data_IF_175918996133
#
_entry.id   IF_175918996133
#
_cell.length_a   1.000
_cell.length_b   1.000
_cell.length_c   1.000
_cell.angle_alpha   90.00
_cell.angle_beta   90.00
_cell.angle_gamma   90.00
#
_symmetry.space_group_name_H-M   'P 1'
#
loop_
_entity.id
_entity.type
_entity.pdbx_description
1 polymer ?
#
# COMPACT_ATOMS: atom_id res chain seq x y z
N UNK A 1 0.78 21.78 4.33
CA UNK A 1 1.49 21.07 3.49
C UNK A 1 1.01 19.81 3.54
N UNK A 2 0.76 19.86 2.02
CA UNK A 2 0.93 18.08 1.82
C UNK A 2 2.02 17.87 1.98
N UNK A 3 2.31 16.61 2.07
CA UNK A 3 3.48 15.54 1.89
C UNK A 3 3.45 14.81 0.77
N UNK A 4 4.86 14.62 0.60
CA UNK A 4 5.36 13.82 -0.92
C UNK A 4 4.68 12.53 -0.73
N UNK A 5 4.71 11.93 0.13
CA UNK A 5 3.93 10.95 0.73
C UNK A 5 2.49 10.83 0.60
N UNK A 6 1.92 9.67 0.20
CA UNK A 6 0.11 9.37 0.54
C UNK A 6 0.83 8.11 1.44
N UNK A 7 -0.75 7.60 2.03
CA UNK A 7 -1.14 6.29 2.44
C UNK A 7 -2.38 6.13 2.20
N UNK A 8 -1.97 4.58 1.17
CA UNK A 8 -3.33 3.84 0.34
C UNK A 8 -3.75 2.69 1.77
N UNK A 9 -4.65 2.53 2.05
CA UNK A 9 -5.02 1.58 2.34
C UNK A 9 -5.74 0.04 1.32
N UNK A 10 -5.38 -0.48 1.29
CA UNK A 10 -5.84 -2.01 0.25
C UNK A 10 -6.35 -3.03 1.09
N UNK A 11 -7.55 -3.59 0.37
CA UNK A 11 -7.90 -4.80 1.11
C UNK A 11 -8.02 -6.33 -0.29
N UNK A 12 -7.41 -6.50 0.45
CA UNK A 12 -6.37 -7.83 -0.38
C UNK A 12 -6.94 -9.12 0.21
N UNK A 13 -8.31 -9.35 1.10
CA UNK A 13 -8.16 -10.77 1.95
C UNK A 13 -7.08 -10.16 3.10
N UNK A 14 -6.46 -9.64 3.53
CA UNK A 14 -5.49 -8.81 4.51
C UNK A 14 -5.58 -7.23 3.96
N UNK A 15 -5.34 -6.51 5.27
CA UNK A 15 -5.22 -4.94 4.87
C UNK A 15 -3.88 -4.57 4.90
N UNK A 16 -3.91 -3.78 3.95
CA UNK A 16 -2.35 -3.44 3.50
C UNK A 16 -2.19 -2.03 3.68
N UNK A 17 -0.96 -1.09 4.21
CA UNK A 17 -0.86 0.24 3.89
C UNK A 17 0.54 0.40 3.14
N UNK A 18 -0.10 0.68 2.03
CA UNK A 18 0.91 1.28 1.16
C UNK A 18 1.32 2.55 1.01
N UNK A 19 2.52 3.28 0.95
CA UNK A 19 2.69 4.21 1.00
C UNK A 19 3.54 4.52 -0.34
N UNK A 20 3.02 5.20 -1.01
CA UNK A 20 3.37 6.19 -2.21
C UNK A 20 3.39 7.76 -2.82
N UNK A 21 4.11 7.83 -3.64
CA UNK A 21 4.53 9.22 -3.61
C UNK A 21 2.85 9.92 -4.22
N UNK A 22 2.89 11.35 -3.94
CA UNK A 22 1.70 11.96 -4.25
C UNK A 22 1.65 12.09 -6.00
N UNK A 23 2.51 12.11 -6.66
CA UNK A 23 2.85 12.36 -7.56
C UNK A 23 2.04 10.90 -8.18
N UNK A 24 2.67 9.69 -8.18
CA UNK A 24 2.20 8.53 -8.80
C UNK A 24 0.87 7.94 -8.35
N UNK A 25 0.13 8.46 -7.40
CA UNK A 25 -0.79 8.31 -6.68
C UNK A 25 -1.55 9.03 -7.82
N UNK A 26 -1.66 10.18 -8.00
CA UNK A 26 -2.54 11.04 -8.95
C UNK A 26 -2.15 10.72 -10.37
N UNK A 27 -1.18 10.07 -10.91
CA UNK A 27 -0.35 9.46 -12.14
C UNK A 27 -1.43 8.24 -12.14
N UNK A 28 -2.01 7.30 -11.13
CA UNK A 28 -2.57 5.90 -11.05
C UNK A 28 -3.62 6.11 -11.27
N UNK A 29 -4.83 7.41 -10.80
CA UNK A 29 -6.19 7.91 -10.82
C UNK A 29 -6.06 6.82 -9.49
N UNK A 30 -5.43 6.42 -8.68
CA UNK A 30 -6.32 6.05 -7.43
C UNK A 30 -7.00 6.74 -6.43
N UNK A 31 -7.83 6.21 -6.10
CA UNK A 31 -9.35 6.21 -5.90
C UNK A 31 -10.06 5.38 -4.55
N UNK A 32 -10.82 5.80 -3.77
CA UNK A 32 -11.43 4.82 -2.85
C UNK A 32 -12.46 3.97 -4.28
N UNK A 33 -12.21 2.56 -3.90
CA UNK A 33 -12.93 1.64 -4.59
C UNK A 33 -12.53 1.03 -5.80
N UNK A 34 -11.17 1.87 -5.77
CA UNK A 34 -10.78 1.62 -7.46
C UNK A 34 -9.96 -0.44 -7.60
N UNK A 35 -10.24 -0.55 -8.25
CA UNK A 35 -9.59 -2.04 -7.89
C UNK A 35 -7.84 -2.18 -8.68
N UNK A 36 -6.91 -2.45 -7.71
CA UNK A 36 -5.48 -2.24 -7.63
C UNK A 36 -4.79 -3.34 -7.24
N UNK A 37 -3.47 -3.42 -7.59
CA UNK A 37 -2.27 -5.01 -7.24
C UNK A 37 -1.44 -3.95 -6.40
N UNK A 38 -1.64 -4.79 -5.27
CA UNK A 38 -0.27 -4.50 -4.25
C UNK A 38 0.77 -5.10 -4.74
N UNK A 39 1.86 -4.67 -5.09
CA UNK A 39 2.82 -5.23 -5.34
C UNK A 39 3.94 -5.27 -4.23
N UNK A 40 4.58 -6.08 -3.93
CA UNK A 40 5.39 -5.94 -2.84
C UNK A 40 6.95 -6.83 -3.29
N UNK A 41 8.18 -6.35 -2.61
CA UNK A 41 9.34 -7.20 -2.86
C UNK A 41 9.50 -8.35 -1.33
N UNK A 42 9.16 -9.72 -2.32
CA UNK A 42 9.29 -11.10 -1.22
C UNK A 42 10.52 -11.05 -0.43
N UNK A 43 11.38 -10.87 -0.70
CA UNK A 43 12.79 -10.39 -0.29
C UNK A 43 12.73 -9.10 1.03
N UNK A 44 11.94 -8.88 1.21
CA UNK A 44 11.85 -7.30 2.28
C UNK A 44 10.59 -7.67 3.45
N UNK A 45 9.81 -8.70 3.34
CA UNK A 45 9.08 -9.40 4.23
C UNK A 45 9.50 -10.38 5.23
N UNK A 46 9.48 -9.78 6.33
CA UNK A 46 9.90 -9.96 7.83
C UNK A 46 8.83 -10.95 8.23
N UNK A 47 8.98 -12.68 8.96
CA UNK A 47 8.50 -13.35 8.75
C UNK A 47 8.66 -13.58 10.42
N UNK A 48 7.53 -13.19 11.20
CA UNK A 48 7.63 -13.03 12.96
C UNK A 48 6.64 -14.49 13.20
N UNK A 49 7.61 -15.31 14.18
CA UNK A 49 6.69 -16.56 14.75
C UNK A 49 5.28 -15.76 16.12
N UNK A 50 4.06 -15.67 15.68
CA UNK A 50 3.15 -15.51 16.33
C UNK A 50 3.10 -16.64 17.97
N UNK A 51 4.14 -16.64 18.83
CA UNK A 51 3.65 -17.31 20.16
C UNK A 51 1.70 -16.83 20.34
N UNK A 52 0.79 -18.08 20.44
CA UNK A 52 -0.47 -18.38 21.18
C UNK A 52 -0.10 -18.29 22.83
#
# INVERSE_FOLDING_TARGET
MLGALVRVKVDCSVLLNALITRQSAEEMGILPGVPVYAHYRASSVHVLRCKR
#
